data_IF_851573606786
#
_entry.id   IF_851573606786
#
_cell.length_a   1.000
_cell.length_b   1.000
_cell.length_c   1.000
_cell.angle_alpha   90.00
_cell.angle_beta   90.00
_cell.angle_gamma   90.00
#
_symmetry.space_group_name_H-M   'P 1'
#
loop_
_entity.id
_entity.type
_entity.pdbx_description
1 polymer ?
#
# COMPACT_ATOMS: atom_id res chain seq x y z
N UNK A 1 -2.76 64.33 -29.86
CA UNK A 1 -1.54 62.99 -29.55
C UNK A 1 -0.81 62.94 -28.62
N UNK A 2 -1.32 64.18 -27.68
CA UNK A 2 -0.57 63.63 -26.00
C UNK A 2 -1.22 62.97 -25.15
N UNK A 3 -2.34 63.42 -25.84
CA UNK A 3 -4.06 62.72 -24.85
C UNK A 3 -4.22 61.34 -25.40
N UNK A 4 -4.26 60.59 -26.24
CA UNK A 4 -3.58 59.32 -26.79
C UNK A 4 -2.82 58.38 -26.20
N UNK A 5 -1.55 59.19 -25.73
CA UNK A 5 -0.47 58.27 -25.32
C UNK A 5 -0.11 58.28 -24.19
N UNK A 6 -1.54 59.43 -23.53
CA UNK A 6 -1.28 59.12 -21.89
C UNK A 6 -2.44 58.32 -20.97
N UNK A 7 -3.26 58.18 -22.07
CA UNK A 7 -4.56 57.30 -21.98
C UNK A 7 -3.90 55.74 -22.22
N UNK A 8 -2.88 55.45 -23.13
CA UNK A 8 -2.52 54.35 -23.64
C UNK A 8 -1.35 53.88 -22.36
N UNK A 9 -1.31 54.84 -21.91
CA UNK A 9 -0.04 54.58 -20.57
C UNK A 9 -1.03 54.14 -19.50
N UNK A 10 -1.74 55.06 -19.02
CA UNK A 10 -2.49 55.06 -17.97
C UNK A 10 -3.33 53.44 -17.77
N UNK A 11 -3.81 53.07 -19.56
CA UNK A 11 -4.27 51.79 -19.39
C UNK A 11 -3.50 50.21 -19.41
N UNK A 12 -2.20 50.58 -19.70
CA UNK A 12 -1.31 49.60 -19.54
C UNK A 12 -0.69 49.18 -17.89
N UNK A 13 -0.49 50.80 -17.52
CA UNK A 13 0.14 51.11 -15.71
C UNK A 13 -1.64 50.16 -15.34
N UNK A 14 -2.39 50.42 -15.35
CA UNK A 14 -3.54 49.46 -14.84
C UNK A 14 -3.89 48.21 -14.85
N UNK A 15 -3.58 47.77 -16.02
CA UNK A 15 -3.61 46.14 -16.04
C UNK A 15 -2.38 45.62 -15.58
N UNK A 16 -1.23 45.90 -15.43
CA UNK A 16 -0.15 45.71 -14.38
C UNK A 16 -0.09 45.65 -13.53
N UNK A 17 -0.98 46.95 -13.11
CA UNK A 17 -1.10 46.95 -11.61
C UNK A 17 -2.30 46.10 -11.07
N UNK A 18 -3.54 45.71 -11.88
CA UNK A 18 -4.42 44.42 -11.46
C UNK A 18 -3.70 42.87 -12.10
N UNK A 19 -3.12 42.91 -12.47
CA UNK A 19 -2.02 41.48 -12.55
C UNK A 19 -1.72 41.59 -11.06
N UNK A 20 -0.57 42.37 -10.64
CA UNK A 20 -0.11 42.01 -9.97
C UNK A 20 -0.81 42.17 -8.53
N UNK A 21 -1.78 42.52 -8.41
CA UNK A 21 -2.63 42.09 -6.84
C UNK A 21 -3.55 40.82 -7.09
N UNK A 22 -3.63 40.41 -8.33
CA UNK A 22 -4.50 39.07 -8.68
C UNK A 22 -2.99 37.95 -8.37
N UNK A 23 -1.74 38.26 -8.76
CA UNK A 23 -0.71 37.38 -8.32
C UNK A 23 -0.64 37.44 -6.67
N UNK A 24 -0.38 38.80 -6.28
CA UNK A 24 0.07 38.91 -4.86
C UNK A 24 -1.43 38.23 -4.07
N UNK A 25 -2.68 38.32 -4.43
CA UNK A 25 -3.73 37.25 -3.57
C UNK A 25 -3.39 35.64 -3.82
N UNK A 26 -2.79 35.73 -4.77
CA UNK A 26 -2.34 33.89 -5.67
C UNK A 26 -1.40 33.66 -4.54
N UNK A 27 -0.67 33.99 -4.28
CA UNK A 27 0.34 33.96 -3.12
C UNK A 27 0.44 34.17 -2.01
N UNK A 28 -0.60 34.91 -1.40
CA UNK A 28 -0.97 35.30 -0.26
C UNK A 28 -2.28 34.14 -0.19
N UNK A 29 -2.92 33.66 -0.80
CA UNK A 29 -3.93 31.84 -0.66
C UNK A 29 -3.12 31.22 -0.68
N UNK A 30 -1.94 30.89 -1.44
CA UNK A 30 -0.99 29.72 -1.26
C UNK A 30 -0.62 29.69 -0.07
N UNK A 31 0.04 30.32 0.26
CA UNK A 31 0.87 30.77 1.48
C UNK A 31 -0.16 30.35 2.72
N UNK A 32 -1.03 30.56 3.00
CA UNK A 32 -1.92 30.53 3.77
C UNK A 32 -2.52 28.84 3.54
N UNK A 33 -2.72 28.36 2.57
CA UNK A 33 -2.97 27.09 2.36
C UNK A 33 -1.75 26.02 2.84
N UNK A 34 -0.14 26.57 2.44
CA UNK A 34 1.03 26.03 2.85
C UNK A 34 0.69 25.78 4.91
N UNK A 35 0.46 27.42 4.94
CA UNK A 35 0.92 27.52 6.97
C UNK A 35 -0.87 26.72 7.19
N UNK A 36 -1.78 26.33 6.94
CA UNK A 36 -2.69 25.92 7.38
C UNK A 36 -2.49 24.15 7.27
N UNK A 37 -1.82 23.72 6.55
CA UNK A 37 -1.62 22.63 6.21
C UNK A 37 -0.51 22.16 7.08
N UNK A 38 0.34 22.88 7.83
CA UNK A 38 1.38 22.94 8.90
C UNK A 38 0.83 22.69 10.44
N UNK A 39 0.12 22.72 10.71
CA UNK A 39 -0.86 22.22 11.84
C UNK A 39 -0.64 20.83 12.28
N UNK A 40 -0.18 20.17 12.67
CA UNK A 40 -0.14 18.74 12.92
C UNK A 40 -1.50 18.37 13.44
N UNK A 41 -1.90 17.28 12.54
CA UNK A 41 -3.22 16.83 12.87
C UNK A 41 -3.71 16.33 14.55
N UNK A 42 -4.68 16.66 15.27
CA UNK A 42 -4.80 15.90 16.54
C UNK A 42 -5.22 14.97 16.56
N UNK A 43 -4.97 13.92 16.59
CA UNK A 43 -5.45 12.50 16.88
C UNK A 43 -6.76 12.30 18.44
N UNK A 44 -7.87 12.51 17.69
CA UNK A 44 -8.33 12.35 19.03
C UNK A 44 -8.35 10.77 19.63
N UNK A 45 -9.37 11.00 20.74
CA UNK A 45 -9.42 9.49 21.31
C UNK A 45 -10.05 8.54 21.19
N UNK A 46 -10.14 7.27 21.21
CA UNK A 46 -10.67 6.15 20.59
C UNK A 46 -10.55 6.19 18.84
N UNK A 47 -9.17 6.49 18.42
CA UNK A 47 -9.02 6.68 17.04
C UNK A 47 -8.45 4.86 16.48
N UNK A 48 -8.61 4.80 14.98
CA UNK A 48 -8.59 3.82 14.05
C UNK A 48 -7.48 4.13 13.05
N UNK A 49 -6.33 3.29 13.13
CA UNK A 49 -5.47 3.61 12.49
C UNK A 49 -5.86 2.87 10.54
N UNK A 50 -6.07 3.39 9.98
CA UNK A 50 -6.88 2.95 8.51
C UNK A 50 -5.09 2.62 7.43
N UNK A 51 -4.90 1.23 7.48
CA UNK A 51 -4.10 0.94 6.22
C UNK A 51 -4.79 0.87 4.93
N UNK A 52 -5.11 1.83 4.14
CA UNK A 52 -5.51 1.84 2.38
C UNK A 52 -4.65 1.14 1.69
N UNK A 53 -4.42 -0.36 1.90
CA UNK A 53 -3.24 -0.84 0.74
C UNK A 53 -4.22 -0.74 -0.17
N UNK A 54 -3.85 0.68 -1.29
CA UNK A 54 -3.87 0.41 -2.68
C UNK A 54 -3.34 1.50 -3.15
N UNK A 55 -2.46 1.13 -4.51
CA UNK A 55 -2.00 1.51 -5.77
C UNK A 55 -0.40 1.06 -5.65
N UNK A 56 0.64 1.74 -5.76
CA UNK A 56 2.04 1.50 -5.71
C UNK A 56 2.24 1.37 -4.32
N UNK A 57 3.61 0.84 -3.49
CA UNK A 57 4.24 0.57 -2.31
C UNK A 57 5.64 1.37 -3.00
N UNK A 58 6.05 2.49 -3.07
CA UNK A 58 7.84 2.95 -2.92
C UNK A 58 8.33 2.75 -1.89
N UNK A 59 9.45 3.16 -1.48
CA UNK A 59 10.35 3.27 -0.39
C UNK A 59 9.80 4.48 0.35
N UNK A 60 9.62 6.22 -0.37
CA UNK A 60 8.80 6.88 0.02
C UNK A 60 8.33 7.78 -0.91
N UNK A 61 6.67 8.11 -0.22
CA UNK A 61 5.99 8.95 -1.08
C UNK A 61 6.34 9.56 -1.30
N UNK A 62 6.08 9.83 -2.79
CA UNK A 62 6.00 11.44 -3.77
C UNK A 62 5.53 12.26 -3.36
N UNK A 63 5.61 14.13 -3.12
CA UNK A 63 5.13 14.84 -2.88
C UNK A 63 4.03 14.89 -4.84
N UNK A 64 3.20 14.74 -4.50
CA UNK A 64 2.28 14.67 -5.78
C UNK A 64 1.72 16.31 -6.05
N UNK A 65 2.74 17.10 -5.73
CA UNK A 65 2.22 18.90 -5.66
C UNK A 65 1.03 18.54 -7.01
N UNK A 66 0.89 18.31 -8.33
CA UNK A 66 0.31 18.52 -8.92
C UNK A 66 -1.00 18.01 -9.47
N UNK A 67 -0.73 16.19 -8.39
CA UNK A 67 -2.24 15.51 -8.28
C UNK A 67 -3.06 16.25 -6.85
N UNK A 68 -2.16 17.06 -5.87
CA UNK A 68 -3.39 17.90 -4.80
C UNK A 68 -3.80 18.80 -5.63
N UNK A 69 -2.98 19.68 -6.51
CA UNK A 69 -3.53 20.99 -7.37
C UNK A 69 -4.58 20.28 -8.24
N UNK A 70 -4.98 19.08 -9.26
CA UNK A 70 -6.05 18.61 -10.09
C UNK A 70 -6.80 17.79 -9.34
N UNK A 71 -6.50 17.65 -8.30
CA UNK A 71 -7.42 15.94 -7.59
C UNK A 71 -7.25 14.91 -7.95
N UNK A 72 -6.41 15.02 -8.83
CA UNK A 72 -5.46 13.39 -9.20
C UNK A 72 -4.62 13.21 -8.54
N UNK A 73 -4.44 12.86 -7.10
CA UNK A 73 -3.64 12.32 -6.51
C UNK A 73 -2.88 10.38 -6.93
N UNK A 74 -1.92 10.45 -7.41
CA UNK A 74 -1.72 9.22 -7.65
C UNK A 74 -1.66 8.72 -5.86
N UNK A 75 -2.54 6.99 -5.60
CA UNK A 75 -2.03 6.45 -4.71
C UNK A 75 -0.56 5.93 -4.52
N UNK A 76 0.00 6.47 -4.28
CA UNK A 76 1.29 5.96 -4.33
C UNK A 76 1.40 6.25 -2.58
N UNK A 77 1.93 5.04 -1.85
CA UNK A 77 2.33 4.73 -0.40
C UNK A 77 3.73 4.51 -0.01
N UNK A 78 4.30 5.33 0.78
CA UNK A 78 5.40 5.43 0.75
C UNK A 78 5.70 4.16 2.10
N UNK A 79 6.31 2.99 1.81
CA UNK A 79 7.19 2.13 2.69
C UNK A 79 7.31 3.19 4.05
N UNK A 80 8.05 3.78 4.34
CA UNK A 80 8.58 4.62 5.41
C UNK A 80 7.86 5.29 5.95
N UNK A 81 6.33 5.56 5.32
CA UNK A 81 5.56 6.35 6.19
C UNK A 81 4.43 5.40 7.02
N UNK A 82 4.15 4.20 6.17
CA UNK A 82 3.53 2.77 6.66
C UNK A 82 4.47 2.16 8.28
N UNK A 83 5.52 2.55 8.13
CA UNK A 83 6.42 2.09 9.37
C UNK A 83 6.15 2.52 10.19
N UNK A 84 6.10 3.73 9.99
CA UNK A 84 6.21 5.00 10.76
C UNK A 84 4.98 5.33 11.56
N UNK A 85 3.86 4.96 10.57
CA UNK A 85 2.44 4.94 11.15
C UNK A 85 2.23 3.52 11.98
N UNK A 86 2.64 2.62 11.72
CA UNK A 86 2.51 1.57 12.65
C UNK A 86 2.98 1.62 13.41
N UNK A 87 4.66 2.36 13.86
CA UNK A 87 5.24 2.09 15.07
C UNK A 87 4.72 3.25 16.21
N UNK A 88 4.26 4.59 15.11
CA UNK A 88 3.94 5.66 16.21
C UNK A 88 2.01 4.85 16.71
N UNK A 89 1.58 4.50 15.78
CA UNK A 89 -0.27 3.67 16.28
C UNK A 89 0.65 2.83 17.75
N UNK A 90 1.25 2.06 17.65
CA UNK A 90 1.54 0.92 18.59
C UNK A 90 1.84 1.74 19.84
N UNK A 91 2.56 2.74 19.92
CA UNK A 91 2.60 4.09 20.99
C UNK A 91 1.78 4.61 21.50
N UNK A 92 0.40 4.86 21.03
CA UNK A 92 -0.46 5.91 21.05
C UNK A 92 -1.87 5.33 21.97
N UNK A 93 -1.66 5.62 22.84
CA UNK A 93 -3.13 5.37 23.67
C UNK A 93 -4.33 5.37 22.76
N UNK A 94 -4.34 6.75 21.91
CA UNK A 94 -5.05 6.91 21.16
C UNK A 94 -5.98 6.18 20.31
N UNK A 95 -5.05 5.38 19.66
CA UNK A 95 -5.27 4.43 18.68
C UNK A 95 -5.47 3.10 19.37
N UNK A 96 -6.69 2.18 18.97
CA UNK A 96 -7.35 1.28 19.98
C UNK A 96 -6.87 0.04 18.71
N UNK A 97 -6.81 0.27 17.44
CA UNK A 97 -6.78 -1.09 16.34
C UNK A 97 -6.30 -0.08 15.50
N UNK A 98 -6.20 -1.43 14.35
CA UNK A 98 -5.67 -1.35 12.47
C UNK A 98 -6.71 -1.60 11.96
N UNK A 99 -7.35 -0.90 11.33
CA UNK A 99 -8.33 -1.51 10.25
C UNK A 99 -7.67 -0.88 8.71
N UNK A 100 -7.00 -2.84 8.02
CA UNK A 100 -6.57 -2.98 7.06
C UNK A 100 -7.51 -2.87 6.02
N UNK A 101 -7.58 -2.12 4.97
CA UNK A 101 -8.51 -2.21 3.94
C UNK A 101 -7.82 -2.63 2.72
N UNK A 102 -8.21 -4.14 2.11
CA UNK A 102 -7.31 -4.23 1.20
C UNK A 102 -7.38 -4.01 -0.25
N UNK A 103 -7.24 -3.86 -1.19
CA UNK A 103 -7.32 -3.41 -2.26
C UNK A 103 -6.20 -3.71 -3.30
N UNK A 104 -5.90 -3.14 -4.56
CA UNK A 104 -4.77 -3.87 -5.24
C UNK A 104 -3.65 -2.96 -4.69
N UNK A 105 -2.76 -3.70 -4.52
CA UNK A 105 -1.08 -3.07 -4.49
C UNK A 105 0.13 -3.52 -5.25
N UNK A 106 0.89 -2.78 -5.90
CA UNK A 106 1.44 -2.96 -6.80
C UNK A 106 3.10 -3.24 -5.51
N UNK A 107 3.63 -4.46 -5.19
CA UNK A 107 4.90 -3.88 -4.22
C UNK A 107 5.71 -5.64 -4.41
N UNK A 108 6.42 -5.59 -4.29
CA UNK A 108 7.62 -7.04 -3.96
C UNK A 108 7.58 -7.89 -2.74
N UNK A 109 7.68 -8.68 -2.58
CA UNK A 109 7.31 -9.57 -1.23
C UNK A 109 8.53 -9.06 -0.10
N UNK A 110 9.56 -8.72 -0.43
CA UNK A 110 10.73 -8.10 0.69
C UNK A 110 10.14 -6.61 1.15
N UNK A 111 9.00 -6.02 0.53
CA UNK A 111 8.89 -4.87 1.25
C UNK A 111 7.20 -5.35 2.10
N UNK A 112 6.52 -5.82 1.26
CA UNK A 112 5.76 -6.77 2.20
C UNK A 112 5.91 -7.46 3.62
N UNK A 113 6.82 -8.21 3.13
CA UNK A 113 7.38 -8.69 5.00
C UNK A 113 7.81 -7.80 5.45
N UNK A 114 8.38 -6.93 5.56
CA UNK A 114 8.80 -5.75 6.50
C UNK A 114 7.55 -5.05 6.96
N UNK A 115 6.51 -4.92 6.23
CA UNK A 115 5.20 -4.09 6.83
C UNK A 115 4.32 -5.14 7.64
N UNK A 116 4.46 -6.25 6.91
CA UNK A 116 3.73 -7.21 7.85
C UNK A 116 4.61 -7.88 9.13
N UNK A 117 5.80 -7.85 9.29
CA UNK A 117 7.10 -7.79 10.66
C UNK A 117 6.46 -6.62 11.64
N UNK A 118 6.31 -5.22 11.18
CA UNK A 118 5.79 -4.03 12.10
C UNK A 118 3.66 -4.59 12.23
N UNK A 119 3.46 -4.96 11.54
CA UNK A 119 1.78 -5.50 11.68
C UNK A 119 2.06 -6.37 13.04
N UNK A 120 2.65 -7.28 13.14
CA UNK A 120 3.34 -8.37 14.30
C UNK A 120 3.59 -7.63 15.39
N UNK A 121 4.51 -6.66 15.48
CA UNK A 121 5.20 -5.96 16.98
C UNK A 121 3.41 -5.32 17.12
N UNK A 122 3.11 -4.53 16.54
CA UNK A 122 1.68 -3.83 16.69
C UNK A 122 1.09 -5.09 17.40
N UNK A 123 0.72 -5.69 17.10
CA UNK A 123 -0.49 -7.17 17.59
C UNK A 123 0.21 -7.31 18.62
N UNK A 124 1.12 -7.47 19.30
CA UNK A 124 2.19 -7.44 20.79
C UNK A 124 1.62 -6.84 22.17
N UNK A 125 0.96 -5.46 21.12
CA UNK A 125 0.12 -4.60 22.14
C UNK A 125 -0.63 -5.25 22.45
N UNK A 126 -1.84 -6.01 21.88
CA UNK A 126 -2.96 -6.19 22.05
C UNK A 126 -4.01 -5.75 21.49
N UNK A 127 -3.77 -4.57 21.06
CA UNK A 127 -4.84 -3.48 20.11
C UNK A 127 -4.85 -4.87 19.13
N UNK A 128 -6.34 -4.37 18.33
CA UNK A 128 -6.72 -5.23 17.50
C UNK A 128 -6.28 -4.81 16.44
N UNK A 129 -6.02 -5.59 15.09
CA UNK A 129 -6.26 -5.86 13.69
C UNK A 129 -7.33 -6.03 13.13
N UNK A 130 -7.98 -5.81 11.80
CA UNK A 130 -9.16 -6.21 11.56
C UNK A 130 -8.95 -5.88 10.31
N UNK A 131 -8.85 -6.65 8.51
CA UNK A 131 -9.25 -6.77 7.68
C UNK A 131 -10.41 -6.81 6.97
N UNK A 132 -10.64 -6.39 5.98
CA UNK A 132 -11.26 -6.15 5.07
C UNK A 132 -11.10 -6.22 3.61
N UNK A 133 -11.22 -7.28 2.45
CA UNK A 133 -11.49 -6.36 1.26
C UNK A 133 -12.90 -7.48 0.32
N UNK A 134 -13.16 -6.13 -0.56
CA UNK A 134 -13.68 -6.62 -1.31
C UNK A 134 -13.71 -7.95 -2.63
N UNK A 135 -11.89 -7.59 -2.49
CA UNK A 135 -11.12 -8.36 -3.28
C UNK A 135 -10.53 -8.86 -2.60
N UNK A 136 -9.28 -9.97 -2.37
CA UNK A 136 -7.55 -10.52 -2.12
C UNK A 136 -7.07 -10.53 -2.85
N UNK A 137 -5.71 -10.17 -3.39
CA UNK A 137 -4.78 -9.97 -3.80
C UNK A 137 -3.99 -10.70 -3.42
N UNK A 138 -3.42 -11.87 -3.66
CA UNK A 138 -2.17 -12.70 -2.54
C UNK A 138 -0.89 -11.95 -1.97
N UNK A 139 -0.79 -11.20 -2.28
CA UNK A 139 0.07 -10.06 -1.48
C UNK A 139 -0.93 -8.79 -0.44
N UNK A 140 -1.96 -9.04 -1.06
CA UNK A 140 -2.35 -7.85 -0.03
C UNK A 140 -3.00 -9.07 1.25
N UNK A 141 -3.12 -10.75 0.57
CA UNK A 141 -4.06 -11.29 1.61
C UNK A 141 -3.29 -11.85 2.89
N UNK A 142 -1.75 -11.28 1.83
CA UNK A 142 -0.19 -11.85 2.36
C UNK A 142 -0.26 -10.77 4.07
N UNK A 143 -0.30 -9.68 3.93
CA UNK A 143 -0.31 -8.74 4.89
C UNK A 143 -1.75 -8.88 5.80
N UNK A 144 -2.70 -9.00 5.12
CA UNK A 144 -4.05 -9.26 5.88
C UNK A 144 -4.64 -10.85 6.68
N UNK A 145 -3.27 -11.46 6.27
CA UNK A 145 -3.58 -12.45 7.49
C UNK A 145 -3.32 -12.59 8.80
N UNK A 146 -2.30 -11.26 9.07
CA UNK A 146 -2.02 -11.34 10.77
C UNK A 146 -2.98 -11.00 11.13
N UNK A 147 -4.30 -10.43 10.77
CA UNK A 147 -5.10 -9.63 11.00
C UNK A 147 -6.03 -10.71 12.60
N UNK A 148 -6.73 -10.05 13.45
CA UNK A 148 -7.49 -10.99 14.28
C UNK A 148 -8.07 -11.58 13.75
N UNK A 149 -9.14 -10.65 12.72
CA UNK A 149 -10.30 -10.93 11.99
C UNK A 149 -10.60 -10.49 10.64
N UNK A 150 -10.28 -11.24 9.82
CA UNK A 150 -9.88 -11.41 7.96
C UNK A 150 -11.91 -11.52 7.12
N UNK A 151 -12.29 -10.42 7.39
CA UNK A 151 -13.75 -10.13 6.40
C UNK A 151 -13.28 -10.18 4.65
N UNK A 152 -14.64 -11.32 3.95
CA UNK A 152 -14.27 -11.09 2.72
C UNK A 152 -15.62 -10.74 2.38
N UNK A 153 -15.58 -9.92 1.21
CA UNK A 153 -17.10 -9.10 0.48
C UNK A 153 -17.91 -10.72 0.59
N UNK A 154 -19.26 -11.20 0.46
CA UNK A 154 -19.47 -12.44 0.51
C UNK A 154 -19.63 -13.03 -1.46
N UNK A 155 -19.70 -11.69 -2.35
CA UNK A 155 -19.48 -11.95 -3.57
C UNK A 155 -17.96 -11.81 -4.33
N UNK A 156 -16.66 -11.77 -3.28
CA UNK A 156 -15.56 -11.74 -3.44
C UNK A 156 -14.75 -12.51 -3.85
N UNK A 157 -13.41 -12.00 -4.29
CA UNK A 157 -12.34 -13.51 -4.63
C UNK A 157 -10.99 -13.14 -3.40
N UNK A 158 -10.42 -14.32 -3.48
CA UNK A 158 -9.43 -14.55 -2.77
C UNK A 158 -8.25 -15.20 -3.58
N UNK A 159 -7.19 -14.19 -4.42
CA UNK A 159 -6.34 -14.71 -4.91
C UNK A 159 -5.21 -15.65 -4.18
N UNK A 160 -5.04 -17.02 -4.01
CA UNK A 160 -3.68 -17.80 -3.50
C UNK A 160 -3.37 -18.82 -4.92
N UNK A 161 -2.60 -18.68 -5.88
CA UNK A 161 -1.93 -19.39 -6.66
C UNK A 161 -0.14 -19.35 -7.09
N UNK A 162 0.11 -19.20 -5.76
CA UNK A 162 1.56 -19.21 -5.50
C UNK A 162 2.81 -18.10 -6.44
N UNK A 163 3.68 -18.76 -6.91
CA UNK A 163 4.99 -18.06 -7.41
C UNK A 163 5.47 -18.21 -8.79
N UNK A 164 5.06 -17.69 -9.91
CA UNK A 164 5.67 -18.36 -11.00
C UNK A 164 6.62 -17.11 -12.15
N UNK A 165 7.71 -18.16 -12.76
CA UNK A 165 8.43 -17.27 -13.70
C UNK A 165 8.42 -17.62 -15.31
N UNK A 166 8.27 -16.70 -15.87
CA UNK A 166 7.89 -17.07 -17.36
C UNK A 166 8.57 -15.94 -18.02
N UNK A 167 9.89 -16.21 -18.40
CA UNK A 167 10.61 -15.38 -18.89
C UNK A 167 10.50 -15.45 -20.50
N UNK A 168 10.60 -14.16 -21.20
CA UNK A 168 10.59 -14.25 -22.67
C UNK A 168 11.79 -13.97 -23.02
N UNK A 169 12.09 -15.16 -24.36
CA UNK A 169 12.91 -15.09 -25.37
C UNK A 169 12.94 -14.91 -26.57
N UNK A 170 13.90 -14.00 -26.96
CA UNK A 170 13.52 -13.36 -28.37
C UNK A 170 14.87 -13.74 -29.68
N UNK A 171 15.49 -14.88 -28.96
CA UNK A 171 16.53 -15.48 -30.64
C UNK A 171 16.16 -15.29 -31.19
N UNK A 172 14.90 -16.09 -32.06
CA UNK A 172 14.27 -16.45 -32.61
C UNK A 172 13.31 -15.56 -33.95
N UNK A 173 13.00 -14.51 -32.77
CA UNK A 173 12.66 -12.99 -33.63
C UNK A 173 13.80 -12.14 -34.14
N UNK A 174 14.64 -12.30 -33.63
CA UNK A 174 15.71 -11.14 -33.74
C UNK A 174 16.82 -12.02 -35.03
N UNK A 175 16.72 -13.15 -34.99
CA UNK A 175 17.35 -14.55 -35.89
C UNK A 175 16.19 -14.01 -37.24
N UNK A 176 15.18 -13.88 -37.24
CA UNK A 176 14.13 -13.61 -38.15
C UNK A 176 14.73 -12.15 -39.06
N UNK A 177 14.63 -10.76 -38.25
CA UNK A 177 14.96 -9.56 -39.05
C UNK A 177 16.37 -9.53 -39.16
N UNK A 178 17.35 -10.46 -39.06
CA UNK A 178 18.74 -10.43 -39.23
C UNK A 178 19.37 -9.68 -38.43
N UNK A 179 19.02 -9.34 -37.00
CA UNK A 179 19.64 -9.30 -35.56
C UNK A 179 20.34 -10.65 -35.18
N UNK A 180 21.62 -10.28 -35.16
CA UNK A 180 22.46 -11.35 -34.27
C UNK A 180 22.77 -10.79 -32.67
N UNK A 181 22.92 -11.63 -31.66
CA UNK A 181 23.11 -10.76 -30.40
C UNK A 181 24.44 -11.73 -29.94
N UNK A 182 25.19 -11.05 -29.80
CA UNK A 182 26.49 -12.01 -29.32
C UNK A 182 26.84 -11.67 -27.64
N UNK A 183 26.82 -12.24 -27.07
CA UNK A 183 27.07 -12.66 -25.52
C UNK A 183 28.47 -12.75 -25.06
N UNK A 184 28.87 -11.99 -24.38
CA UNK A 184 30.53 -11.94 -23.55
C UNK A 184 29.99 -12.35 -22.52
N UNK A 185 30.05 -13.57 -21.51
CA UNK A 185 29.76 -14.31 -20.29
C UNK A 185 31.04 -14.70 -19.66
N UNK A 186 31.17 -14.81 -18.07
CA UNK A 186 31.91 -15.40 -17.71
C UNK A 186 31.23 -15.56 -16.55
N UNK A 187 30.70 -17.79 -16.34
CA UNK A 187 30.80 -18.19 -15.01
C UNK A 187 29.18 -18.63 -15.91
N UNK A 188 29.09 -19.97 -15.26
CA UNK A 188 27.79 -21.11 -15.57
C UNK A 188 26.31 -19.84 -15.02
N UNK A 189 26.47 -19.33 -14.18
CA UNK A 189 25.15 -18.74 -13.68
C UNK A 189 24.90 -17.08 -14.12
N UNK A 190 25.65 -16.84 -15.33
CA UNK A 190 25.65 -15.51 -16.10
C UNK A 190 24.31 -15.35 -16.86
N UNK A 191 23.12 -15.47 -16.33
CA UNK A 191 21.42 -16.25 -17.29
C UNK A 191 21.17 -14.95 -18.58
N UNK A 192 21.43 -13.60 -17.52
CA UNK A 192 20.87 -11.95 -18.25
C UNK A 192 20.76 -11.91 -19.86
N UNK A 193 21.98 -12.47 -20.30
CA UNK A 193 21.52 -12.96 -21.78
C UNK A 193 21.25 -13.50 -22.73
N UNK A 194 20.75 -14.74 -21.65
CA UNK A 194 19.80 -15.68 -22.66
C UNK A 194 18.40 -15.96 -23.11
N UNK A 195 17.76 -14.55 -22.67
CA UNK A 195 16.42 -13.78 -23.22
C UNK A 195 17.04 -13.51 -25.08
N UNK A 196 18.14 -13.45 -25.42
CA UNK A 196 18.66 -12.61 -26.70
C UNK A 196 19.29 -14.09 -27.23
N UNK A 197 20.08 -15.27 -26.49
CA UNK A 197 20.77 -16.09 -27.10
C UNK A 197 20.67 -17.74 -27.25
N UNK A 198 19.71 -17.67 -26.59
CA UNK A 198 18.65 -18.86 -26.27
C UNK A 198 17.04 -19.26 -26.18
N UNK A 199 16.38 -19.68 -26.69
CA UNK A 199 15.04 -20.45 -27.26
C UNK A 199 14.13 -21.12 -26.06
N UNK A 200 14.96 -20.74 -24.79
CA UNK A 200 14.69 -21.18 -23.76
C UNK A 200 15.91 -21.02 -22.33
N UNK A 201 14.75 -21.27 -21.18
CA UNK A 201 16.14 -21.35 -19.89
C UNK A 201 16.84 -22.43 -19.48
N UNK A 202 18.06 -22.25 -19.44
CA UNK A 202 19.64 -23.03 -19.49
C UNK A 202 18.83 -23.73 -18.18
N UNK A 203 19.84 -25.28 -17.61
CA UNK A 203 19.62 -25.53 -16.55
C UNK A 203 19.81 -25.08 -14.94
N UNK A 204 21.22 -24.30 -15.62
CA UNK A 204 21.90 -23.23 -14.83
C UNK A 204 20.72 -22.21 -14.24
N UNK A 205 19.91 -21.35 -15.38
CA UNK A 205 19.27 -20.43 -15.06
C UNK A 205 18.10 -21.03 -14.18
N UNK A 206 17.25 -22.33 -14.77
CA UNK A 206 16.37 -22.87 -13.95
C UNK A 206 16.53 -23.50 -12.84
N UNK A 207 17.86 -23.70 -12.32
CA UNK A 207 18.14 -23.83 -10.75
C UNK A 207 18.33 -22.26 -9.78
N UNK A 208 18.55 -21.32 -10.02
CA UNK A 208 18.33 -19.97 -9.59
C UNK A 208 16.98 -19.75 -9.81
N UNK A 209 16.44 -19.36 -10.46
CA UNK A 209 15.13 -19.01 -10.85
C UNK A 209 14.47 -20.13 -9.56
N UNK A 210 14.26 -21.15 -9.84
CA UNK A 210 13.42 -22.10 -8.84
C UNK A 210 13.81 -21.96 -7.68
N UNK A 211 14.91 -21.97 -7.35
CA UNK A 211 15.45 -21.39 -5.87
C UNK A 211 15.07 -20.29 -5.27
N UNK A 212 14.92 -19.48 -6.02
CA UNK A 212 14.53 -18.12 -5.87
C UNK A 212 12.98 -17.86 -5.22
N UNK A 213 12.15 -18.28 -6.37
CA UNK A 213 10.80 -18.30 -6.10
C UNK A 213 10.32 -19.01 -5.23
N UNK A 214 10.86 -20.41 -4.99
CA UNK A 214 10.47 -21.50 -4.09
C UNK A 214 11.10 -20.69 -2.87
N UNK A 215 12.09 -20.02 -2.50
CA UNK A 215 12.57 -19.20 -1.06
C UNK A 215 11.14 -18.25 -0.90
N UNK A 216 10.68 -17.41 -1.65
CA UNK A 216 9.96 -16.23 -1.64
C UNK A 216 8.61 -17.00 -1.63
N UNK A 217 8.24 -18.49 -1.82
CA UNK A 217 6.89 -19.05 -1.47
C UNK A 217 7.21 -19.72 -0.31
N UNK A 218 8.12 -20.31 0.28
CA UNK A 218 8.21 -21.11 1.04
C UNK A 218 8.10 -20.06 2.68
N UNK A 219 8.31 -18.57 2.21
CA UNK A 219 8.62 -17.69 2.79
C UNK A 219 6.97 -17.17 3.42
N UNK A 220 6.53 -17.31 2.57
CA UNK A 220 4.75 -16.29 2.44
C UNK A 220 4.11 -17.84 2.99
N UNK A 221 3.63 -18.95 2.37
CA UNK A 221 3.21 -19.75 2.85
C UNK A 221 3.27 -20.09 4.73
N UNK A 222 4.72 -20.43 4.52
CA UNK A 222 5.00 -20.35 6.44
C UNK A 222 4.70 -19.54 7.38
N UNK A 223 4.61 -18.21 6.74
CA UNK A 223 3.97 -16.99 7.58
C UNK A 223 2.59 -16.97 7.41
N UNK A 224 2.22 -17.45 6.60
CA UNK A 224 -0.01 -17.52 6.50
C UNK A 224 0.25 -18.28 6.90
N UNK A 225 0.67 -19.70 7.31
CA UNK A 225 0.40 -21.18 8.27
C UNK A 225 0.27 -20.42 9.49
N UNK A 226 1.29 -19.96 9.65
CA UNK A 226 1.17 -19.34 11.43
C UNK A 226 0.39 -18.75 11.52
N UNK A 227 -0.26 -17.60 10.92
CA UNK A 227 -0.81 -16.66 11.48
C UNK A 227 -2.48 -17.38 11.09
N UNK A 228 -2.54 -17.96 10.87
CA UNK A 228 -3.98 -18.64 9.92
C UNK A 228 -4.39 -20.30 11.05
N UNK A 229 -3.08 -20.40 11.44
CA UNK A 229 -3.54 -22.09 11.64
C UNK A 229 -3.72 -23.10 10.67
N UNK A 230 -3.32 -23.20 9.38
CA UNK A 230 -3.93 -24.11 8.30
C UNK A 230 -2.10 -24.44 7.83
N UNK A 231 -2.18 -25.59 7.60
CA UNK A 231 -0.88 -26.28 7.40
C UNK A 231 0.06 -25.80 6.03
N UNK A 232 1.36 -25.56 6.01
CA UNK A 232 1.60 -25.57 4.71
C UNK A 232 1.57 -26.64 3.71
N UNK A 233 1.44 -27.54 3.68
CA UNK A 233 0.66 -28.50 2.74
C UNK A 233 -0.88 -28.47 1.89
N UNK A 234 -1.26 -27.82 3.18
CA UNK A 234 -2.82 -27.79 2.84
C UNK A 234 -3.03 -26.26 2.26
N UNK A 235 -1.82 -25.40 2.58
CA UNK A 235 -2.18 -23.81 1.81
C UNK A 235 -1.47 -24.20 0.46
N UNK A 236 -0.30 -25.44 -0.02
CA UNK A 236 -0.01 -25.25 -1.30
C UNK A 236 -1.01 -25.96 -1.84
N UNK A 237 -1.90 -27.08 -1.54
CA UNK A 237 -2.94 -28.16 -2.26
C UNK A 237 -3.94 -26.70 -2.52
N UNK A 238 -4.02 -25.27 -1.59
CA UNK A 238 -5.19 -24.51 -1.97
C UNK A 238 -4.46 -23.94 -3.42
N UNK A 239 -3.15 -23.53 -2.96
CA UNK A 239 -2.49 -22.71 -4.37
C UNK A 239 -2.53 -23.67 -5.88
N UNK A 240 -2.56 -24.70 -5.76
CA UNK A 240 -2.30 -25.45 -7.00
C UNK A 240 -4.17 -25.73 -7.08
N UNK A 241 -4.94 -25.59 -6.40
CA UNK A 241 -6.62 -25.84 -6.90
C UNK A 241 -7.12 -24.31 -7.74
N UNK A 242 -5.98 -23.14 -7.70
CA UNK A 242 -6.29 -22.28 -8.31
C UNK A 242 -7.78 -21.65 -7.62
N UNK A 243 -7.27 -21.27 -6.39
CA UNK A 243 -9.00 -20.32 -5.45
C UNK A 243 -9.02 -19.28 -6.07
N UNK A 244 -8.61 -18.63 -6.63
CA UNK A 244 -9.12 -17.48 -7.72
C UNK A 244 -10.89 -17.43 -8.11
N UNK A 245 -10.89 -18.51 -8.42
CA UNK A 245 -12.42 -19.08 -9.15
C UNK A 245 -13.15 -19.68 -8.06
N UNK A 246 -12.73 -19.56 -6.97
CA UNK A 246 -13.38 -20.24 -5.77
C UNK A 246 -14.41 -19.01 -5.53
N UNK A 247 -15.74 -19.69 -4.72
CA UNK A 247 -16.96 -18.84 -4.56
C UNK A 247 -16.40 -18.75 -2.82
N UNK A 248 -16.77 -17.31 -2.09
CA UNK A 248 -16.68 -17.00 -1.04
C UNK A 248 -16.79 -17.63 0.15
N UNK A 249 -18.17 -18.48 -0.23
CA UNK A 249 -18.51 -19.51 0.89
C UNK A 249 -17.38 -20.82 0.74
N UNK A 250 -16.44 -21.01 0.02
CA UNK A 250 -15.98 -22.22 -0.23
C UNK A 250 -14.49 -22.00 0.29
N UNK A 251 -13.81 -20.40 0.40
CA UNK A 251 -12.75 -19.35 0.83
C UNK A 251 -12.89 -19.78 2.38
N UNK A 252 -14.06 -19.22 3.15
CA UNK A 252 -14.30 -19.03 4.41
C UNK A 252 -14.38 -20.59 4.89
N UNK A 253 -14.65 -21.51 3.97
CA UNK A 253 -14.42 -22.91 4.84
C UNK A 253 -13.38 -23.51 5.11
N UNK A 254 -12.02 -23.13 4.30
CA UNK A 254 -10.57 -23.20 3.96
C UNK A 254 -10.58 -22.81 4.74
N UNK A 255 -11.14 -21.57 5.87
CA UNK A 255 -10.35 -21.09 6.50
C UNK A 255 -9.71 -19.56 6.56
N UNK A 256 -9.38 -19.33 5.10
CA UNK A 256 -8.77 -18.27 4.71
C UNK A 256 -9.50 -17.13 5.26
N UNK A 257 -10.50 -16.99 5.19
CA UNK A 257 -11.25 -15.47 5.95
C UNK A 257 -12.24 -16.13 7.34
N UNK A 258 -12.59 -15.16 7.87
CA UNK A 258 -13.38 -16.20 9.37
C UNK A 258 -14.55 -15.27 9.33
N UNK A 259 -14.88 -14.67 8.32
CA UNK A 259 -16.68 -14.22 7.90
C UNK A 259 -16.95 -13.45 6.21
N UNK A 260 -17.83 -13.57 6.24
CA UNK A 260 -18.64 -13.06 5.34
C UNK A 260 -19.10 -11.92 4.92
N UNK A 261 -19.18 -10.74 4.99
CA UNK A 261 -19.55 -9.36 5.35
C UNK A 261 -19.46 -8.50 4.20
N UNK A 262 -20.33 -7.50 4.46
CA UNK A 262 -20.45 -5.95 3.60
C UNK A 262 -19.96 -5.30 4.35
N UNK A 263 -19.30 -4.23 3.80
CA UNK A 263 -18.47 -2.82 3.79
C UNK A 263 -19.65 -2.12 5.32
N UNK A 264 -20.10 -1.88 5.41
CA UNK A 264 -21.19 -1.48 6.18
C UNK A 264 -21.21 -2.55 7.73
N UNK A 265 -21.57 -3.62 7.60
CA UNK A 265 -21.22 -4.99 8.63
C UNK A 265 -19.99 -4.58 9.43
N UNK A 266 -19.06 -4.45 8.33
CA UNK A 266 -17.54 -4.44 8.80
C UNK A 266 -17.17 -3.03 9.63
N UNK A 267 -18.15 -1.92 9.18
CA UNK A 267 -18.30 -0.69 9.82
C UNK A 267 -18.70 -0.57 11.30
N UNK A 268 -19.58 -1.45 11.22
CA UNK A 268 -20.04 -1.89 12.72
C UNK A 268 -19.81 -3.16 13.55
N UNK A 269 -19.12 -3.67 13.06
CA UNK A 269 -18.01 -4.40 13.67
C UNK A 269 -16.88 -3.71 14.15
N UNK A 270 -16.06 -2.72 13.79
CA UNK A 270 -15.43 -1.75 13.97
C UNK A 270 -15.90 -1.08 15.06
N UNK A 271 -16.87 -0.42 15.26
CA UNK A 271 -17.55 0.19 16.03
C UNK A 271 -17.90 -0.07 17.14
N UNK A 272 -18.43 -1.42 16.98
CA UNK A 272 -18.49 -2.69 18.44
C UNK A 272 -17.02 -2.77 19.45
N UNK A 273 -16.20 -2.56 18.37
CA UNK A 273 -15.11 -3.06 18.94
C UNK A 273 -14.06 -1.77 19.59
N UNK A 274 -14.88 -0.52 19.00
CA UNK A 274 -14.37 0.78 19.90
C UNK A 274 -15.48 1.25 21.12
N UNK A 275 -16.76 0.20 20.95
CA UNK A 275 -17.54 0.93 21.88
C UNK A 275 -18.96 1.63 21.62
N UNK A 276 -18.44 2.41 20.57
CA UNK A 276 -19.34 3.28 20.33
C UNK A 276 -20.46 2.98 19.96
N UNK A 277 -21.67 3.82 19.94
CA UNK A 277 -22.76 3.79 18.95
C UNK A 277 -22.70 3.53 17.74
N UNK A 278 -23.94 2.56 17.29
CA UNK A 278 -24.73 2.96 15.83
C UNK A 278 -24.62 4.20 15.06
N UNK A 279 -24.68 5.09 15.52
CA UNK A 279 -24.91 6.42 14.87
C UNK A 279 -23.48 7.32 14.78
N UNK A 280 -22.40 6.94 15.66
CA UNK A 280 -21.65 7.95 16.03
C UNK A 280 -20.80 7.60 14.83
N UNK A 281 -19.85 8.34 14.32
CA UNK A 281 -18.63 8.06 13.52
C UNK A 281 -17.25 7.71 13.78
N UNK A 282 -16.44 6.71 13.34
CA UNK A 282 -15.42 6.31 13.65
C UNK A 282 -14.50 7.07 13.53
N UNK A 283 -13.60 7.48 14.34
CA UNK A 283 -12.33 8.35 14.18
C UNK A 283 -11.10 7.41 13.35
N UNK A 284 -10.98 8.19 12.12
CA UNK A 284 -10.02 7.01 11.24
C UNK A 284 -8.99 8.07 11.54
N UNK A 285 -7.40 7.73 10.86
CA UNK A 285 -6.21 8.18 10.97
C UNK A 285 -5.84 7.66 9.82
N UNK A 286 -5.44 8.28 8.72
CA UNK A 286 -4.68 7.85 7.55
C UNK A 286 -3.09 7.04 8.31
N UNK A 287 -2.39 6.71 7.28
CA UNK A 287 -1.32 6.42 7.65
C UNK A 287 0.08 8.32 7.08
N UNK A 288 -0.46 8.43 6.53
CA UNK A 288 0.06 10.01 6.66
C UNK A 288 0.02 10.87 7.51
N UNK A 289 -1.38 10.74 8.01
CA UNK A 289 -1.65 11.37 8.87
C UNK A 289 -0.99 10.73 10.50
N UNK A 290 -0.77 9.78 10.75
CA UNK A 290 -0.15 9.13 11.74
C UNK A 290 1.26 9.41 11.70
N UNK A 291 1.58 9.34 10.33
CA UNK A 291 2.97 8.98 9.94
C UNK A 291 4.00 10.83 10.01
N UNK A 292 2.95 11.70 10.22
CA UNK A 292 3.24 13.33 10.26
C UNK A 292 3.04 13.49 11.83
N UNK A 293 2.47 12.60 12.65
CA UNK A 293 1.81 12.99 14.16
C UNK A 293 3.21 13.04 14.88
N UNK A 294 3.76 14.11 16.03
CA UNK A 294 4.19 13.45 17.30
C UNK A 294 3.57 12.71 18.13
N UNK A 295 5.46 11.71 18.21
CA UNK A 295 4.81 10.59 19.73
C UNK A 295 4.74 11.06 20.55
N UNK A 296 3.52 10.91 21.27
CA UNK A 296 3.09 11.82 22.39
C UNK A 296 3.69 11.41 23.36
N UNK A 297 5.36 12.63 23.45
CA UNK A 297 6.12 12.51 24.68
C UNK A 297 5.09 12.48 25.94
N UNK A 298 4.54 11.93 26.56
CA UNK A 298 4.09 11.99 28.01
C UNK A 298 4.88 13.44 28.70
N UNK A 299 3.86 13.95 29.23
CA UNK A 299 5.07 15.31 29.55
C UNK A 299 6.04 14.72 30.81
N UNK A 300 7.01 14.62 30.55
CA UNK A 300 8.62 15.17 31.31
C UNK A 300 8.46 16.45 32.33
N UNK A 301 7.20 17.32 31.97
CA UNK A 301 7.56 18.69 32.45
C UNK A 301 6.43 19.01 33.70
N UNK A 302 6.30 17.98 34.30
CA UNK A 302 5.70 18.48 35.85
C UNK A 302 6.31 17.02 36.29
N UNK A 303 7.51 18.05 37.21
CA UNK A 303 8.23 17.76 38.17
C UNK A 303 8.98 18.61 37.64
N UNK A 304 9.25 20.05 38.61
CA UNK A 304 10.47 20.69 39.16
C UNK A 304 9.56 21.97 40.09
#
# INVERSE_FOLDING_TARGET
MKDFFKNVFATVIGVFLTFGIIIAFGVISLIGTLASSSSQPEIKDNSVLVLNLQGNITEKSGEDILGMLTGNETNTLGLNDILAAIEKAKDNDKIKGIYIKAGIIASDYATLQEIRAKLLEFKQTKKWIVAYGDDYMQGTYYLASVADKVYLNPLGHLEWRGIASQPMYYKDMLEKIGVRFNAIKVGTYKSATELFTETGMSEANREQVTKYITGLWENVVNEVSKSRGISVSQLNTYADGVMLFENAADIKAKKMVDQLLYADQVKAEVKKRLGIDSDEAVNQVSVKTMAASEIGRASCRERV
#
